data_IF_711475435432
#
_entry.id   IF_711475435432
#
_cell.length_a   1.000
_cell.length_b   1.000
_cell.length_c   1.000
_cell.angle_alpha   90.00
_cell.angle_beta   90.00
_cell.angle_gamma   90.00
#
_symmetry.space_group_name_H-M   'P 1'
#
loop_
_entity.id
_entity.type
_entity.pdbx_description
1 polymer ?
#
# COMPACT_ATOMS: atom_id res chain seq x y z
N UNK A 1 17.42 -4.95 -18.73
CA UNK A 1 17.90 -4.06 -18.13
C UNK A 1 16.88 -3.26 -18.27
N UNK A 2 15.87 -2.90 -16.89
CA UNK A 2 14.53 -1.85 -16.97
C UNK A 2 14.60 -1.87 -15.30
N UNK A 3 15.27 -0.47 -15.15
CA UNK A 3 14.74 0.08 -13.66
C UNK A 3 14.31 1.44 -14.32
N UNK A 4 12.97 1.38 -13.98
CA UNK A 4 12.31 3.44 -13.89
C UNK A 4 11.07 2.72 -12.98
N UNK A 5 10.91 2.94 -11.63
CA UNK A 5 10.17 3.03 -10.68
C UNK A 5 10.31 4.62 -10.74
N UNK A 6 9.51 5.99 -11.49
CA UNK A 6 9.59 7.26 -10.80
C UNK A 6 8.42 6.85 -10.09
N UNK A 7 8.49 7.56 -9.00
CA UNK A 7 7.47 8.14 -8.34
C UNK A 7 6.83 9.34 -9.04
N UNK A 8 6.12 8.76 -9.47
CA UNK A 8 5.27 10.15 -10.23
C UNK A 8 3.54 10.24 -9.92
N UNK A 9 2.98 11.05 -9.39
CA UNK A 9 1.05 10.95 -9.14
C UNK A 9 0.86 10.96 -10.35
N UNK A 10 0.00 9.82 -10.83
CA UNK A 10 -1.37 9.73 -11.38
C UNK A 10 -1.86 8.52 -11.25
N UNK A 11 -2.89 8.52 -11.01
CA UNK A 11 -4.11 7.23 -10.54
C UNK A 11 -3.98 6.92 -11.94
N UNK A 12 -4.49 5.66 -11.72
CA UNK A 12 -5.33 4.37 -13.23
C UNK A 12 -3.88 3.83 -13.38
N UNK A 13 -4.62 3.13 -14.04
CA UNK A 13 -4.90 1.23 -13.48
C UNK A 13 -3.90 0.24 -12.98
N UNK A 14 -4.54 -0.35 -11.94
CA UNK A 14 -3.24 -1.59 -11.62
C UNK A 14 -3.63 -3.07 -12.20
N UNK A 15 -3.10 -3.27 -13.14
CA UNK A 15 -3.02 -4.75 -13.75
C UNK A 15 -1.70 -5.07 -13.13
N UNK A 16 -1.33 -6.01 -11.86
CA UNK A 16 -0.48 -6.67 -11.26
C UNK A 16 -0.40 -8.24 -12.06
N UNK A 17 0.17 -8.48 -13.22
CA UNK A 17 1.30 -9.51 -13.57
C UNK A 17 2.28 -9.94 -13.45
N UNK A 18 2.94 -9.66 -11.94
CA UNK A 18 4.28 -10.45 -12.05
C UNK A 18 4.77 -10.71 -11.08
N UNK A 19 4.68 -12.70 -11.02
CA UNK A 19 6.18 -13.14 -10.07
C UNK A 19 6.66 -12.87 -9.07
N UNK A 20 6.16 -12.78 -7.84
CA UNK A 20 6.77 -12.56 -6.66
C UNK A 20 7.74 -11.45 -6.46
N UNK A 21 7.20 -10.58 -5.70
CA UNK A 21 7.65 -9.79 -4.49
C UNK A 21 6.10 -9.84 -3.83
N UNK A 22 5.06 -10.81 -3.72
CA UNK A 22 4.21 -11.10 -3.42
C UNK A 22 4.16 -10.86 -1.85
N UNK A 23 4.46 -11.03 -0.80
CA UNK A 23 4.03 -11.25 0.65
C UNK A 23 3.29 -9.71 0.70
N UNK A 24 4.09 -8.22 1.02
CA UNK A 24 4.16 -7.17 0.95
C UNK A 24 3.09 -6.58 0.47
N UNK A 25 3.24 -6.86 -0.74
CA UNK A 25 2.16 -5.87 -1.72
C UNK A 25 0.54 -6.12 -1.57
N UNK A 26 0.64 -7.84 -1.52
CA UNK A 26 -0.41 -8.42 -1.20
C UNK A 26 -1.12 -7.74 0.53
N UNK A 27 -0.01 -7.36 1.29
CA UNK A 27 -0.27 -7.36 2.24
C UNK A 27 -1.14 -5.68 2.42
N UNK A 28 -0.10 -4.64 1.66
CA UNK A 28 -0.92 -3.37 1.51
C UNK A 28 -2.06 -3.01 0.88
N UNK A 29 -2.38 -4.10 -0.66
CA UNK A 29 -3.71 -4.15 -1.10
C UNK A 29 -4.74 -4.66 -0.43
N UNK A 30 -4.50 -5.88 0.14
CA UNK A 30 -5.51 -6.51 1.44
C UNK A 30 -5.92 -5.06 1.96
N UNK A 31 -5.04 -4.48 3.12
CA UNK A 31 -4.74 -3.70 4.33
C UNK A 31 -5.75 -2.51 3.52
N UNK A 32 -5.56 -1.78 2.69
CA UNK A 32 -5.98 -0.71 1.69
C UNK A 32 -7.61 -1.01 1.45
N UNK A 33 -7.57 -2.03 0.98
CA UNK A 33 -9.33 -2.56 0.68
C UNK A 33 -10.21 -2.93 1.76
N UNK A 34 -9.74 -3.31 3.07
CA UNK A 34 -9.93 -3.04 4.47
C UNK A 34 -10.29 -1.73 4.74
N UNK A 35 -9.47 -1.31 5.05
CA UNK A 35 -9.49 0.28 5.17
C UNK A 35 -10.83 1.07 4.44
N UNK A 36 -10.86 0.88 2.98
CA UNK A 36 -11.91 1.69 2.28
C UNK A 36 -12.94 1.27 2.85
N UNK A 37 -13.46 -0.38 2.72
CA UNK A 37 -14.85 -0.76 2.88
C UNK A 37 -15.02 -0.13 4.39
N UNK A 38 -13.90 -0.37 5.49
CA UNK A 38 -14.51 0.41 7.02
C UNK A 38 -14.90 1.87 7.41
N UNK A 39 -14.20 2.62 6.16
CA UNK A 39 -14.51 3.38 6.38
C UNK A 39 -15.64 4.20 5.93
N UNK A 40 -16.04 3.04 4.54
CA UNK A 40 -17.54 3.58 4.20
C UNK A 40 -18.38 3.11 5.18
N UNK A 41 -18.34 1.86 5.47
CA UNK A 41 -19.07 1.21 6.70
C UNK A 41 -19.15 2.50 7.84
N UNK A 42 -18.13 2.93 8.35
CA UNK A 42 -18.39 3.72 9.67
C UNK A 42 -18.79 4.84 9.19
N UNK A 43 -18.75 5.31 7.81
CA UNK A 43 -18.53 6.89 7.54
C UNK A 43 -18.16 8.26 7.96
N UNK A 44 -17.06 7.55 8.81
CA UNK A 44 -16.20 8.46 10.05
C UNK A 44 -15.07 7.93 9.93
N UNK A 45 -13.99 8.80 9.42
CA UNK A 45 -12.46 8.94 9.06
C UNK A 45 -11.51 8.71 10.23
N UNK A 46 -12.34 9.40 11.54
CA UNK A 46 -11.68 9.79 12.51
C UNK A 46 -12.21 8.48 13.70
N UNK A 47 -12.98 7.03 13.28
CA UNK A 47 -13.20 6.28 14.08
C UNK A 47 -11.79 5.69 14.21
N UNK A 48 -11.97 5.28 15.54
CA UNK A 48 -10.89 4.44 16.18
C UNK A 48 -9.93 3.30 14.91
N UNK A 49 -10.89 2.06 14.69
CA UNK A 49 -10.52 0.89 13.56
C UNK A 49 -10.43 1.72 11.96
N UNK A 50 -10.69 2.97 11.56
CA UNK A 50 -10.33 3.12 10.24
C UNK A 50 -9.22 4.01 10.25
N UNK A 51 -8.93 4.58 11.81
CA UNK A 51 -7.49 4.72 12.36
C UNK A 51 -6.11 4.46 12.33
N UNK A 52 -6.66 2.88 12.85
CA UNK A 52 -5.76 1.98 13.49
C UNK A 52 -5.77 1.30 11.81
N UNK A 53 -6.56 0.53 11.25
CA UNK A 53 -6.02 0.21 9.54
C UNK A 53 -5.58 1.44 8.87
N UNK A 54 -5.40 2.50 8.99
CA UNK A 54 -4.42 3.53 8.01
C UNK A 54 -3.45 3.65 8.87
N UNK A 55 -2.89 3.39 9.95
CA UNK A 55 -1.49 3.27 10.25
C UNK A 55 -1.02 1.93 10.24
N UNK A 56 -1.62 1.34 10.45
CA UNK A 56 -1.23 -0.34 9.94
C UNK A 56 -0.58 -0.40 8.54
N UNK A 57 -1.44 0.63 7.85
CA UNK A 57 -0.99 0.60 5.63
C UNK A 57 0.12 1.42 5.97
N UNK A 58 0.47 2.53 6.62
CA UNK A 58 1.32 3.19 6.55
C UNK A 58 2.74 2.69 7.38
N UNK A 59 2.74 1.75 7.69
CA UNK A 59 3.77 0.69 8.27
C UNK A 59 4.38 0.03 7.56
N UNK A 60 3.27 -0.48 6.89
CA UNK A 60 3.69 -1.42 5.34
C UNK A 60 4.18 -0.79 4.28
N UNK A 61 3.69 0.90 3.93
CA UNK A 61 4.54 1.45 2.83
C UNK A 61 6.01 1.69 2.83
N UNK A 62 6.09 2.09 4.54
CA UNK A 62 7.13 2.43 4.89
C UNK A 62 8.38 1.53 4.75
N UNK A 63 7.73 0.16 5.03
CA UNK A 63 8.55 -1.05 4.97
C UNK A 63 8.71 -1.12 3.54
N UNK A 64 7.77 -0.85 2.59
CA UNK A 64 8.17 -1.69 1.19
C UNK A 64 8.99 -0.32 0.59
N UNK A 65 8.88 1.06 1.10
CA UNK A 65 9.59 1.79 0.94
C UNK A 65 11.04 1.42 1.14
N UNK A 66 11.54 1.38 2.43
CA UNK A 66 13.13 0.63 2.82
C UNK A 66 13.39 0.20 2.15
N UNK A 67 12.77 -1.40 1.99
CA UNK A 67 13.30 -2.38 1.13
C UNK A 67 13.67 -1.96 -0.35
N UNK A 68 13.24 -0.70 -0.94
CA UNK A 68 13.15 -0.85 -2.35
C UNK A 68 14.24 0.32 -2.31
N UNK A 69 14.97 1.36 -0.88
CA UNK A 69 15.55 1.74 -0.65
C UNK A 69 17.10 1.77 -0.45
N UNK A 70 17.23 0.88 -0.24
CA UNK A 70 18.16 -0.76 0.39
C UNK A 70 18.74 -0.89 -1.17
N UNK A 71 18.19 -1.09 -1.81
CA UNK A 71 18.05 -1.98 -3.06
C UNK A 71 19.08 -1.43 -4.38
N UNK A 72 19.35 0.30 -3.86
CA UNK A 72 20.20 1.61 -4.42
C UNK A 72 21.35 1.31 -3.75
N UNK A 73 22.01 0.61 -2.66
CA UNK A 73 23.90 0.41 -2.23
C UNK A 73 24.36 -0.58 -3.04
#
# INVERSE_FOLDING_TARGET
MNRKYVCKGALIPINYHNEKPSCLIEIIESTRRELIETAIQKRCLTDETVVRLSQKLDTYLLEFQRRNCDNIG
#
